data_IF_539479771028
#
_entry.id   IF_539479771028
#
_cell.length_a   1.000
_cell.length_b   1.000
_cell.length_c   1.000
_cell.angle_alpha   90.00
_cell.angle_beta   90.00
_cell.angle_gamma   90.00
#
_symmetry.space_group_name_H-M   'P 1'
#
loop_
_entity.id
_entity.type
_entity.pdbx_description
1 polymer ?
#
# COMPACT_ATOMS: atom_id res chain seq x y z
N UNK A 1 -63.22 -6.54 -12.67
CA UNK A 1 -61.79 -5.29 -11.99
C UNK A 1 -61.22 -5.21 -13.26
N UNK A 2 -61.03 -4.48 -14.28
CA UNK A 2 -59.64 -4.64 -15.16
C UNK A 2 -58.64 -3.88 -14.77
N UNK A 3 -57.36 -4.43 -15.06
CA UNK A 3 -55.84 -3.63 -14.96
C UNK A 3 -55.58 -3.68 -16.12
N UNK A 4 -55.24 -2.89 -17.14
CA UNK A 4 -54.03 -3.17 -17.98
C UNK A 4 -52.70 -2.61 -17.33
N UNK A 5 -52.01 -3.17 -17.70
CA UNK A 5 -50.62 -2.94 -17.27
C UNK A 5 -49.71 -3.43 -18.63
N UNK A 6 -49.33 -2.42 -19.73
CA UNK A 6 -48.31 -1.96 -20.61
C UNK A 6 -47.34 -1.71 -19.99
N UNK A 7 -46.01 -3.09 -20.01
CA UNK A 7 -44.92 -3.11 -19.90
C UNK A 7 -44.09 -3.51 -21.05
N UNK A 8 -43.26 -2.21 -21.71
CA UNK A 8 -42.66 -2.16 -22.50
C UNK A 8 -41.27 -3.25 -22.22
N UNK A 9 -41.06 -3.82 -23.13
CA UNK A 9 -40.22 -5.03 -22.95
C UNK A 9 -39.01 -4.42 -24.00
N UNK A 10 -37.95 -4.49 -23.09
CA UNK A 10 -36.65 -3.82 -23.82
C UNK A 10 -36.32 -5.53 -24.36
N UNK A 11 -35.92 -5.19 -25.61
CA UNK A 11 -35.34 -6.58 -26.05
C UNK A 11 -34.38 -7.13 -26.26
N UNK A 12 -33.21 -6.56 -24.96
CA UNK A 12 -31.52 -7.22 -24.68
C UNK A 12 -31.72 -8.37 -24.04
N UNK A 13 -33.08 -8.52 -23.26
CA UNK A 13 -32.67 -10.31 -22.77
C UNK A 13 -33.25 -11.64 -23.61
N UNK A 14 -33.63 -11.26 -24.67
CA UNK A 14 -33.78 -12.24 -25.54
C UNK A 14 -32.79 -13.05 -26.43
N UNK A 15 -31.36 -12.61 -26.68
CA UNK A 15 -30.57 -13.52 -27.24
C UNK A 15 -29.36 -14.06 -26.61
N UNK A 16 -29.80 -14.84 -25.22
CA UNK A 16 -29.10 -15.40 -24.48
C UNK A 16 -29.43 -16.82 -23.84
N UNK A 17 -30.67 -16.91 -24.22
CA UNK A 17 -31.78 -17.92 -24.00
C UNK A 17 -31.67 -19.11 -25.10
N UNK A 18 -31.44 -18.61 -26.21
CA UNK A 18 -31.05 -19.36 -27.75
C UNK A 18 -30.01 -20.52 -27.69
N UNK A 19 -28.68 -20.39 -26.70
CA UNK A 19 -28.17 -21.27 -26.47
C UNK A 19 -28.43 -22.42 -25.76
N UNK A 20 -29.26 -22.49 -24.84
CA UNK A 20 -29.52 -23.31 -23.74
C UNK A 20 -30.83 -24.27 -23.72
N UNK A 21 -31.10 -23.91 -25.46
CA UNK A 21 -32.34 -24.81 -25.89
C UNK A 21 -32.21 -25.51 -26.84
N UNK A 22 -30.41 -25.74 -26.98
CA UNK A 22 -30.26 -26.73 -27.99
C UNK A 22 -29.75 -28.23 -27.45
N UNK A 23 -29.72 -28.41 -26.01
CA UNK A 23 -29.46 -29.33 -25.38
C UNK A 23 -30.13 -30.05 -24.82
N UNK A 24 -31.75 -29.82 -24.97
CA UNK A 24 -32.99 -30.40 -24.49
C UNK A 24 -33.30 -31.11 -25.85
N UNK A 25 -33.02 -32.41 -26.26
CA UNK A 25 -33.29 -33.19 -27.13
C UNK A 25 -33.88 -33.99 -25.96
N UNK A 26 -35.23 -34.04 -26.58
CA UNK A 26 -36.40 -35.12 -25.90
C UNK A 26 -35.81 -36.14 -25.80
N UNK A 27 -36.17 -37.19 -24.40
CA UNK A 27 -36.21 -38.13 -23.55
C UNK A 27 -37.17 -37.66 -22.23
N UNK A 28 -38.61 -37.46 -22.38
CA UNK A 28 -39.57 -37.70 -21.63
C UNK A 28 -40.64 -36.38 -21.64
N UNK A 29 -42.12 -36.79 -22.13
CA UNK A 29 -42.62 -35.98 -22.15
C UNK A 29 -43.90 -35.55 -21.19
N UNK A 30 -42.97 -35.08 -20.58
CA UNK A 30 -43.27 -34.68 -19.43
C UNK A 30 -43.86 -33.51 -18.97
N UNK A 31 -44.93 -32.72 -18.65
CA UNK A 31 -45.50 -31.43 -18.54
C UNK A 31 -44.60 -30.62 -17.60
N UNK A 32 -44.17 -30.96 -16.51
CA UNK A 32 -43.27 -30.92 -14.94
C UNK A 32 -42.35 -29.95 -15.61
N UNK A 33 -41.42 -30.08 -16.61
CA UNK A 33 -39.94 -29.68 -16.81
C UNK A 33 -39.73 -28.21 -17.40
N UNK A 34 -41.31 -28.42 -18.37
CA UNK A 34 -41.59 -26.53 -19.10
C UNK A 34 -42.21 -25.44 -17.97
N UNK A 35 -42.74 -25.94 -16.81
CA UNK A 35 -43.58 -25.89 -15.60
C UNK A 35 -42.13 -25.26 -14.46
N UNK A 36 -41.32 -25.57 -14.15
CA UNK A 36 -40.08 -25.40 -13.87
C UNK A 36 -39.31 -24.43 -13.82
N UNK A 37 -38.98 -23.96 -15.88
CA UNK A 37 -38.28 -23.16 -16.45
C UNK A 37 -39.01 -22.06 -16.07
N UNK A 38 -40.43 -22.13 -16.96
CA UNK A 38 -41.58 -20.81 -16.02
C UNK A 38 -41.65 -20.09 -14.96
N UNK A 39 -41.63 -21.07 -14.23
CA UNK A 39 -41.75 -20.86 -12.48
C UNK A 39 -40.33 -20.11 -12.28
N UNK A 40 -39.22 -20.62 -12.71
CA UNK A 40 -38.25 -19.56 -12.31
C UNK A 40 -37.83 -18.23 -12.93
N UNK A 41 -38.44 -17.74 -14.17
CA UNK A 41 -38.60 -17.43 -14.36
C UNK A 41 -39.76 -15.99 -14.16
N UNK A 42 -40.35 -16.73 -13.82
CA UNK A 42 -41.95 -15.34 -13.01
C UNK A 42 -41.45 -15.58 -11.30
N UNK A 43 -40.66 -16.30 -10.59
CA UNK A 43 -40.48 -15.63 -9.92
C UNK A 43 -38.98 -14.78 -9.42
N UNK A 44 -38.58 -14.23 -10.71
CA UNK A 44 -37.15 -13.02 -10.68
C UNK A 44 -36.58 -13.62 -9.85
N UNK A 45 -36.29 -15.31 -9.71
CA UNK A 45 -34.99 -15.67 -9.40
C UNK A 45 -33.79 -15.79 -10.64
N UNK A 46 -32.96 -14.33 -10.60
CA UNK A 46 -31.52 -14.59 -11.73
C UNK A 46 -31.04 -15.66 -10.34
N UNK A 47 -30.39 -16.54 -11.06
CA UNK A 47 -29.43 -17.61 -10.54
C UNK A 47 -27.91 -16.68 -10.58
N UNK A 48 -27.94 -15.60 -10.40
CA UNK A 48 -26.67 -14.85 -10.48
C UNK A 48 -25.78 -16.30 -10.18
N UNK A 49 -24.82 -16.53 -11.31
CA UNK A 49 -24.09 -17.60 -11.41
C UNK A 49 -22.93 -17.09 -10.38
N UNK A 50 -22.97 -17.67 -9.25
CA UNK A 50 -21.58 -17.43 -8.15
C UNK A 50 -20.35 -17.12 -8.52
N UNK A 51 -19.61 -16.23 -8.69
CA UNK A 51 -18.57 -15.42 -9.36
C UNK A 51 -17.23 -16.73 -8.50
N UNK A 52 -16.21 -16.67 -9.03
CA UNK A 52 -14.72 -17.50 -8.48
C UNK A 52 -14.81 -17.21 -7.38
N UNK A 53 -14.16 -17.72 -6.56
CA UNK A 53 -13.83 -17.79 -5.06
C UNK A 53 -12.38 -17.23 -4.77
N UNK A 54 -12.44 -16.01 -4.04
CA UNK A 54 -10.94 -15.58 -3.60
C UNK A 54 -10.08 -16.90 -3.45
N UNK A 55 -8.82 -17.18 -3.68
CA UNK A 55 -7.64 -18.00 -3.25
C UNK A 55 -7.57 -17.19 -1.59
N UNK A 56 -6.88 -18.12 -0.61
CA UNK A 56 -6.72 -17.96 0.54
C UNK A 56 -4.79 -17.80 0.51
N UNK A 57 -4.99 -16.60 0.92
CA UNK A 57 -3.55 -16.21 0.55
C UNK A 57 -2.56 -16.88 1.88
N UNK A 58 -3.36 -16.98 3.19
CA UNK A 58 -2.62 -16.87 4.31
C UNK A 58 -1.79 -16.12 5.13
N UNK A 59 -0.25 -16.28 5.39
CA UNK A 59 0.62 -16.07 5.72
C UNK A 59 0.75 -14.41 4.51
N UNK A 60 0.73 -14.97 2.97
CA UNK A 60 1.19 -13.78 2.23
C UNK A 60 0.18 -12.94 2.44
N UNK A 61 -0.82 -12.55 2.92
CA UNK A 61 -1.85 -11.83 2.62
C UNK A 61 -1.81 -10.55 3.89
N UNK A 62 -0.38 -10.98 4.82
CA UNK A 62 -0.17 -9.64 5.74
C UNK A 62 1.37 -8.38 4.81
N UNK A 63 1.55 -8.95 3.64
CA UNK A 63 2.54 -8.78 2.61
C UNK A 63 2.43 -8.01 1.73
N UNK A 64 2.36 -6.52 1.75
CA UNK A 64 2.45 -5.37 0.48
C UNK A 64 3.22 -6.10 -0.48
N UNK A 65 4.86 -6.38 0.09
CA UNK A 65 5.55 -7.00 -1.15
C UNK A 65 6.49 -7.85 -0.72
N UNK A 66 6.53 -9.06 -1.44
CA UNK A 66 7.73 -10.20 -1.62
C UNK A 66 8.34 -10.35 -2.69
N UNK A 67 9.79 -10.25 -2.79
CA UNK A 67 11.13 -10.59 -3.49
C UNK A 67 11.69 -11.88 -4.02
N UNK A 68 11.08 -13.06 -4.08
CA UNK A 68 11.67 -14.17 -3.95
C UNK A 68 12.94 -14.16 -3.11
N UNK A 69 13.66 -15.39 -3.61
CA UNK A 69 15.44 -14.78 -3.05
C UNK A 69 16.15 -14.04 -3.44
N UNK A 70 15.29 -13.40 -4.50
CA UNK A 70 16.41 -12.14 -5.24
C UNK A 70 16.45 -10.47 -4.77
N UNK A 71 15.49 -10.84 -3.86
CA UNK A 71 15.19 -9.60 -3.03
C UNK A 71 14.10 -8.25 -3.59
N UNK A 72 14.29 -6.91 -2.99
CA UNK A 72 13.41 -5.95 -3.29
C UNK A 72 14.55 -4.97 -3.16
N UNK A 73 14.28 -4.54 -4.71
CA UNK A 73 15.03 -2.73 -4.44
C UNK A 73 14.70 -1.36 -4.68
N UNK A 74 14.54 -0.65 -4.88
CA UNK A 74 13.82 0.78 -4.61
C UNK A 74 15.43 1.46 -5.45
N UNK A 75 14.62 2.69 -6.39
CA UNK A 75 15.49 3.47 -7.08
C UNK A 75 14.81 4.58 -7.30
N UNK A 76 14.20 5.30 -6.12
CA UNK A 76 12.87 6.60 -5.64
C UNK A 76 13.39 7.20 -3.90
N UNK A 77 12.85 8.65 -4.07
CA UNK A 77 12.41 9.12 -2.73
C UNK A 77 11.07 9.16 -2.73
N UNK A 78 10.19 8.98 -3.19
CA UNK A 78 8.91 8.87 -2.80
C UNK A 78 7.74 7.52 -2.60
N UNK A 79 9.53 6.20 -2.40
CA UNK A 79 8.85 5.14 -2.54
C UNK A 79 7.97 4.73 -0.77
N UNK A 80 6.84 4.38 -1.15
CA UNK A 80 6.04 4.28 0.34
C UNK A 80 5.02 2.93 0.39
N UNK A 81 5.46 1.91 1.33
CA UNK A 81 4.43 0.90 1.23
C UNK A 81 3.86 0.61 2.97
N UNK A 82 3.06 0.31 2.70
CA UNK A 82 2.25 0.04 3.96
C UNK A 82 1.58 -1.46 4.00
N UNK A 83 2.37 -2.00 5.19
CA UNK A 83 2.57 -3.79 5.10
C UNK A 83 3.64 -3.84 5.00
N UNK A 84 3.50 -5.39 5.41
CA UNK A 84 4.97 -6.04 5.32
C UNK A 84 5.91 -6.00 3.99
N UNK A 85 6.89 -6.28 4.25
CA UNK A 85 7.73 -6.49 2.90
C UNK A 85 8.73 -8.33 3.24
N UNK A 86 9.03 -8.78 2.20
CA UNK A 86 9.89 -9.56 2.91
C UNK A 86 10.91 -10.33 1.48
N UNK A 87 11.71 -11.00 1.63
CA UNK A 87 12.61 -11.61 1.00
C UNK A 87 13.23 -13.22 1.55
N UNK A 88 13.33 -14.27 0.78
CA UNK A 88 14.06 -15.46 1.11
C UNK A 88 15.51 -15.62 1.53
N UNK A 89 15.69 -14.01 0.84
CA UNK A 89 17.46 -14.03 0.28
C UNK A 89 17.59 -12.71 1.94
N UNK A 90 19.07 -12.84 1.69
CA UNK A 90 20.08 -11.83 2.75
C UNK A 90 19.29 -10.64 2.63
N UNK A 91 19.35 -10.08 4.09
CA UNK A 91 19.01 -8.77 4.13
C UNK A 91 19.54 -7.74 3.18
N UNK A 92 20.82 -8.32 2.81
CA UNK A 92 21.69 -7.26 1.62
C UNK A 92 20.57 -6.98 0.16
N UNK A 93 19.95 -8.34 -0.25
CA UNK A 93 19.14 -8.05 -1.43
C UNK A 93 17.50 -7.30 -0.91
N UNK A 94 17.59 -6.48 0.14
CA UNK A 94 16.70 -5.53 0.50
C UNK A 94 17.83 -4.37 0.10
N UNK A 95 17.28 -3.33 -0.49
CA UNK A 95 17.54 -1.99 -1.12
C UNK A 95 17.45 -0.61 -0.90
N UNK A 96 17.19 0.13 -0.80
CA UNK A 96 17.10 1.42 -1.07
C UNK A 96 15.52 1.71 0.05
N UNK A 97 15.37 1.00 1.26
CA UNK A 97 14.49 1.01 1.92
C UNK A 97 14.43 1.34 3.49
N UNK A 98 13.85 1.80 4.46
CA UNK A 98 13.59 1.46 6.02
C UNK A 98 12.38 1.80 6.43
N UNK A 99 12.44 1.03 7.28
CA UNK A 99 11.25 1.28 8.43
C UNK A 99 11.60 2.03 9.77
N UNK A 100 10.87 1.61 11.07
CA UNK A 100 10.75 2.43 11.95
C UNK A 100 12.16 2.13 12.86
N UNK A 101 12.51 1.23 12.60
CA UNK A 101 13.97 0.33 13.15
C UNK A 101 15.12 -0.30 12.57
N UNK A 102 14.88 -0.30 11.50
CA UNK A 102 15.91 -1.05 10.51
C UNK A 102 16.10 -0.05 9.38
N UNK A 103 17.23 0.09 8.76
CA UNK A 103 17.59 0.79 7.48
C UNK A 103 18.60 -0.25 6.33
N UNK A 104 18.26 -0.47 5.20
CA UNK A 104 18.38 -1.04 4.40
C UNK A 104 19.19 -0.63 3.19
N UNK A 105 20.75 -0.60 3.15
CA UNK A 105 21.45 0.12 2.14
C UNK A 105 20.79 1.45 1.33
N UNK A 106 20.42 2.34 2.16
CA UNK A 106 19.85 3.79 1.44
C UNK A 106 20.95 4.88 1.18
N UNK A 107 20.66 5.64 -0.13
CA UNK A 107 21.27 6.66 -0.20
C UNK A 107 20.30 7.51 -0.53
N UNK A 108 20.92 9.03 -1.00
CA UNK A 108 19.79 10.22 -0.72
C UNK A 108 19.10 9.60 -2.62
N UNK A 109 19.12 9.28 -3.27
CA UNK A 109 18.54 8.33 -4.18
C UNK A 109 17.16 7.39 -4.10
N UNK A 110 17.22 6.50 -3.16
CA UNK A 110 16.64 5.75 -2.87
C UNK A 110 15.67 5.30 -1.80
N UNK A 111 15.58 6.30 -1.17
CA UNK A 111 14.74 6.28 0.14
C UNK A 111 13.36 5.76 0.40
N UNK A 112 12.99 4.49 0.58
CA UNK A 112 11.75 4.09 0.88
C UNK A 112 11.12 4.12 2.06
N UNK A 113 10.11 4.74 2.54
CA UNK A 113 9.71 4.27 3.47
C UNK A 113 8.27 2.92 3.62
N UNK A 114 8.55 2.41 4.67
CA UNK A 114 8.20 0.77 4.82
C UNK A 114 7.48 1.07 6.24
N UNK A 115 5.65 0.85 6.57
CA UNK A 115 4.73 0.38 7.22
C UNK A 115 5.26 -0.49 8.33
N UNK A 116 5.32 -0.91 7.84
CA UNK A 116 4.93 -2.84 8.42
C UNK A 116 6.88 -3.56 8.74
N UNK A 117 7.03 -4.70 9.02
CA UNK A 117 8.26 -5.40 9.34
C UNK A 117 8.92 -5.49 8.18
N UNK A 118 9.97 -5.52 8.13
CA UNK A 118 10.62 -6.18 6.51
C UNK A 118 11.27 -7.29 7.14
N UNK A 119 10.90 -8.50 6.13
CA UNK A 119 11.20 -9.89 6.85
C UNK A 119 12.46 -10.69 5.79
N UNK A 120 13.49 -10.91 6.61
CA UNK A 120 14.75 -10.83 5.45
C UNK A 120 15.53 -12.29 6.63
N UNK A 121 16.25 -13.20 5.36
CA UNK A 121 17.25 -13.83 6.23
C UNK A 121 18.60 -13.08 7.04
N UNK A 122 19.66 -13.92 7.47
CA UNK A 122 20.37 -13.19 8.30
C UNK A 122 21.41 -12.96 7.16
N UNK A 123 22.42 -11.45 7.44
CA UNK A 123 22.68 -11.10 8.55
C UNK A 123 21.52 -9.84 9.05
N UNK A 124 21.43 -9.30 9.92
CA UNK A 124 20.56 -8.59 10.46
C UNK A 124 21.38 -6.63 9.95
N UNK A 125 20.58 -6.57 9.21
CA UNK A 125 21.20 -4.88 9.11
C UNK A 125 21.50 -3.72 9.76
N UNK A 126 22.41 -3.35 9.18
CA UNK A 126 22.77 -1.96 9.93
C UNK A 126 21.58 -1.30 11.19
N UNK A 127 21.76 -1.39 12.40
CA UNK A 127 20.83 -0.69 13.13
C UNK A 127 20.93 -0.49 14.56
N UNK A 128 20.86 0.00 15.15
CA UNK A 128 21.41 -0.03 17.15
C UNK A 128 20.01 -0.70 17.76
N UNK A 129 18.94 -0.13 17.15
CA UNK A 129 17.80 -0.96 17.38
C UNK A 129 17.05 -2.06 16.89
N UNK A 130 18.02 -2.82 15.86
CA UNK A 130 16.91 -3.40 14.11
C UNK A 130 16.81 -5.00 15.07
N UNK A 131 15.48 -5.47 15.01
CA UNK A 131 15.27 -6.57 15.11
C UNK A 131 15.22 -7.67 13.74
N UNK A 132 15.13 -6.97 12.64
CA UNK A 132 14.97 -7.44 11.41
C UNK A 132 16.32 -8.02 10.76
N UNK A 133 16.08 -9.14 9.77
CA UNK A 133 17.29 -10.04 9.64
C UNK A 133 17.67 -11.20 10.41
N UNK A 134 17.04 -11.88 11.20
CA UNK A 134 16.81 -13.00 12.19
C UNK A 134 16.98 -14.75 11.33
N UNK A 135 16.97 -15.27 12.57
CA UNK A 135 16.59 -16.72 11.89
C UNK A 135 15.04 -16.64 11.51
N UNK A 136 14.40 -15.91 12.51
CA UNK A 136 12.63 -15.83 12.93
C UNK A 136 12.33 -15.82 11.55
N UNK A 137 12.71 -14.60 11.63
CA UNK A 137 12.03 -13.49 10.38
C UNK A 137 12.54 -14.08 9.17
N UNK A 138 13.72 -14.80 9.35
CA UNK A 138 14.05 -16.16 7.53
C UNK A 138 12.82 -16.99 7.48
N UNK A 139 12.36 -17.90 8.41
CA UNK A 139 11.32 -18.58 8.67
C UNK A 139 10.19 -18.04 8.09
N UNK A 140 9.76 -17.14 8.84
CA UNK A 140 8.23 -16.24 8.40
C UNK A 140 8.32 -15.91 7.45
N UNK A 141 9.48 -15.36 6.12
CA UNK A 141 9.51 -15.30 5.25
C UNK A 141 9.81 -16.56 4.24
N UNK A 142 10.37 -17.59 4.77
CA UNK A 142 9.68 -19.06 3.99
C UNK A 142 8.45 -19.75 4.13
N UNK A 143 7.51 -19.26 5.02
CA UNK A 143 6.34 -19.91 5.42
C UNK A 143 5.57 -18.73 3.89
N UNK A 144 5.92 -17.72 4.04
CA UNK A 144 5.27 -16.90 3.46
C UNK A 144 5.78 -17.17 2.00
N UNK A 145 7.01 -16.94 1.66
CA UNK A 145 6.84 -17.95 -0.16
C UNK A 145 6.28 -19.17 -0.12
N UNK A 146 6.17 -20.01 0.31
CA UNK A 146 5.87 -21.25 0.44
C UNK A 146 3.70 -21.20 0.27
N UNK A 147 3.42 -19.94 0.88
CA UNK A 147 1.89 -19.33 0.72
C UNK A 147 1.56 -19.21 -0.29
N UNK A 148 2.64 -18.12 -0.63
CA UNK A 148 1.89 -17.25 -1.86
C UNK A 148 2.34 -17.94 -3.45
N UNK A 149 3.44 -19.02 -3.37
CA UNK A 149 3.71 -20.29 -4.16
C UNK A 149 1.68 -21.25 -4.27
N UNK A 150 1.18 -21.36 -3.23
CA UNK A 150 0.44 -22.57 -3.02
C UNK A 150 -0.60 -21.45 -3.35
N UNK A 151 -1.02 -20.27 -3.13
CA UNK A 151 -1.67 -19.52 -3.81
C UNK A 151 -1.78 -19.13 -5.08
N UNK A 152 -0.41 -18.82 -5.94
CA UNK A 152 -0.16 -19.19 -7.18
C UNK A 152 -0.84 -20.44 -7.97
N UNK A 153 -0.94 -21.20 -6.81
CA UNK A 153 -1.20 -22.84 -8.01
C UNK A 153 -2.32 -22.92 -7.84
N UNK A 154 -2.97 -22.74 -7.14
CA UNK A 154 -4.64 -22.39 -6.38
C UNK A 154 -5.19 -21.69 -7.81
N UNK A 155 -4.59 -20.83 -8.05
CA UNK A 155 -5.15 -19.58 -8.91
C UNK A 155 -5.08 -20.16 -10.50
N UNK A 156 -3.73 -21.00 -10.59
CA UNK A 156 -3.40 -21.49 -11.84
C UNK A 156 -4.68 -22.54 -12.15
N UNK A 157 -5.10 -23.24 -10.91
CA UNK A 157 -5.82 -24.59 -11.36
C UNK A 157 -7.39 -24.13 -11.45
N UNK A 158 -8.27 -22.97 -10.96
CA UNK A 158 -9.22 -22.47 -11.27
C UNK A 158 -9.59 -22.83 -12.85
N UNK A 159 -10.37 -22.90 -12.75
CA UNK A 159 -11.50 -23.42 -14.68
C UNK A 159 -10.85 -22.13 -15.13
N UNK A 160 -10.15 -22.49 -16.94
CA UNK A 160 -9.77 -21.34 -17.56
C UNK A 160 -11.21 -20.35 -17.78
N UNK A 161 -10.95 -18.96 -17.80
CA UNK A 161 -11.46 -18.18 -17.85
C UNK A 161 -11.57 -17.70 -19.49
N UNK A 162 -12.66 -16.60 -20.11
CA UNK A 162 -12.61 -16.49 -21.32
C UNK A 162 -10.95 -15.67 -21.43
N UNK A 163 -10.99 -15.23 -22.97
CA UNK A 163 -9.86 -14.15 -23.65
C UNK A 163 -11.06 -12.82 -23.86
N UNK A 164 -11.11 -12.33 -23.62
CA UNK A 164 -12.49 -11.05 -24.37
C UNK A 164 -11.71 -10.22 -25.21
N UNK A 165 -10.44 -10.08 -24.97
CA UNK A 165 -9.31 -8.99 -26.17
C UNK A 165 -7.86 -9.82 -26.45
N UNK A 166 -8.36 -11.15 -26.62
CA UNK A 166 -6.71 -11.35 -27.47
C UNK A 166 -5.41 -11.14 -26.91
N UNK A 167 -5.55 -11.30 -25.16
CA UNK A 167 -4.51 -11.08 -24.22
C UNK A 167 -4.68 -9.13 -24.11
N UNK A 168 -5.79 -8.45 -24.98
CA UNK A 168 -5.40 -6.62 -24.70
C UNK A 168 -6.85 -6.23 -23.49
N UNK A 169 -6.66 -5.94 -22.65
CA UNK A 169 -7.58 -6.04 -21.36
C UNK A 169 -7.74 -4.02 -21.21
N UNK A 170 -6.99 -3.17 -21.91
CA UNK A 170 -7.13 -1.92 -21.69
C UNK A 170 -8.53 -1.70 -22.90
N UNK A 171 -9.36 -0.99 -22.12
CA UNK A 171 -10.38 -0.27 -22.51
C UNK A 171 -11.78 -1.18 -22.68
N UNK A 172 -11.26 -2.42 -21.74
CA UNK A 172 -12.50 -3.11 -21.91
C UNK A 172 -13.32 -2.52 -20.37
N UNK A 173 -14.52 -2.94 -19.98
CA UNK A 173 -15.51 -3.25 -18.82
C UNK A 173 -15.38 -4.85 -18.81
N UNK A 174 -15.12 -5.24 -17.32
CA UNK A 174 -15.00 -6.90 -17.22
C UNK A 174 -16.20 -6.96 -15.89
N UNK A 175 -16.84 -7.68 -15.75
CA UNK A 175 -17.86 -8.59 -14.82
C UNK A 175 -17.25 -9.36 -13.69
N UNK A 176 -17.41 -9.49 -13.05
CA UNK A 176 -17.14 -10.86 -11.97
C UNK A 176 -16.71 -12.12 -12.83
N UNK A 177 -15.49 -12.78 -12.63
CA UNK A 177 -14.85 -13.89 -13.63
C UNK A 177 -13.70 -14.22 -13.48
N UNK A 178 -13.55 -14.99 -13.88
CA UNK A 178 -12.11 -15.61 -14.82
C UNK A 178 -11.86 -15.29 -15.72
N UNK A 179 -10.34 -14.97 -16.15
CA UNK A 179 -9.86 -14.71 -17.27
C UNK A 179 -8.67 -14.97 -17.67
N UNK A 180 -8.35 -16.14 -19.09
CA UNK A 180 -6.98 -16.68 -19.39
C UNK A 180 -6.87 -15.92 -20.68
N UNK A 181 -5.56 -15.59 -20.40
CA UNK A 181 -4.93 -14.85 -22.13
C UNK A 181 -5.01 -16.39 -22.73
N UNK A 182 -5.06 -16.72 -23.88
CA UNK A 182 -4.09 -17.56 -25.09
C UNK A 182 -2.81 -17.72 -24.49
N UNK A 183 -1.57 -18.26 -25.25
CA UNK A 183 -0.23 -18.63 -25.01
C UNK A 183 0.11 -17.00 -24.82
N UNK A 184 -0.39 -16.25 -25.13
CA UNK A 184 0.26 -14.65 -24.79
C UNK A 184 0.06 -14.11 -23.52
N UNK A 185 0.81 -12.53 -23.27
CA UNK A 185 0.59 -12.03 -22.02
C UNK A 185 -1.02 -11.77 -22.24
N UNK A 186 -0.74 -10.82 -20.50
CA UNK A 186 -1.90 -10.02 -20.65
C UNK A 186 -1.13 -8.37 -20.25
N UNK A 187 -1.68 -7.96 -21.39
CA UNK A 187 -1.69 -6.36 -21.89
C UNK A 187 -2.94 -4.92 -21.28
N UNK A 188 -2.88 -4.09 -20.63
CA UNK A 188 -2.99 -3.02 -20.19
C UNK A 188 -2.36 -1.97 -20.86
N UNK A 189 -2.54 -1.64 -21.93
CA UNK A 189 -1.33 -0.84 -23.03
C UNK A 189 -2.34 0.07 -23.80
N UNK A 190 -3.30 0.09 -24.36
CA UNK A 190 -4.42 0.85 -25.28
C UNK A 190 -4.82 1.58 -24.46
N UNK A 191 -5.36 1.31 -23.04
CA UNK A 191 -6.51 2.46 -22.59
C UNK A 191 -6.48 1.54 -21.38
N UNK A 192 -7.35 2.46 -20.03
CA UNK A 192 -7.38 1.51 -18.64
C UNK A 192 -8.36 0.33 -18.56
N UNK A 193 -7.96 -0.20 -17.79
CA UNK A 193 -9.28 -1.18 -17.75
C UNK A 193 -10.36 -1.18 -16.97
N UNK A 194 -11.88 -1.38 -16.89
CA UNK A 194 -12.32 -0.94 -15.73
C UNK A 194 -12.91 -2.66 -15.58
N UNK A 195 -13.08 -2.76 -14.26
CA UNK A 195 -13.35 -3.46 -13.23
C UNK A 195 -15.24 -3.42 -12.77
N UNK A 196 -15.94 -3.82 -13.00
CA UNK A 196 -17.31 -3.71 -12.31
C UNK A 196 -18.11 -4.74 -11.54
N UNK A 197 -18.13 -3.85 -10.57
CA UNK A 197 -19.25 -5.73 -9.32
C UNK A 197 -20.33 -5.76 -9.83
N UNK A 198 -21.05 -4.87 -10.56
CA UNK A 198 -22.50 -4.92 -10.91
C UNK A 198 -23.38 -4.86 -9.13
N UNK A 199 -22.83 -4.21 -8.72
CA UNK A 199 -23.59 -3.94 -7.01
C UNK A 199 -22.83 -5.10 -6.38
N UNK A 200 -22.09 -5.47 -6.51
CA UNK A 200 -21.58 -6.87 -5.27
C UNK A 200 -20.49 -6.57 -4.96
N UNK A 201 -20.16 -6.23 -3.49
CA UNK A 201 -18.89 -5.83 -3.28
C UNK A 201 -17.81 -7.19 -3.09
N UNK A 202 -18.68 -8.25 -2.83
CA UNK A 202 -17.90 -9.57 -2.81
C UNK A 202 -17.58 -10.31 -4.34
N UNK A 203 -17.76 -9.02 -5.48
CA UNK A 203 -17.24 -9.64 -6.69
C UNK A 203 -15.87 -10.09 -6.73
N UNK A 204 -15.39 -10.70 -7.43
CA UNK A 204 -13.67 -11.76 -7.26
C UNK A 204 -13.50 -11.11 -8.82
N UNK A 205 -12.76 -10.98 -9.16
CA UNK A 205 -11.79 -10.90 -10.49
C UNK A 205 -10.45 -12.51 -10.41
N UNK A 206 -10.22 -13.30 -11.21
CA UNK A 206 -8.77 -13.95 -11.63
C UNK A 206 -8.62 -13.64 -13.05
N UNK A 207 -7.35 -13.07 -12.93
CA UNK A 207 -6.40 -12.97 -14.20
C UNK A 207 -5.33 -14.33 -14.25
N UNK A 208 -5.19 -14.64 -15.02
CA UNK A 208 -4.70 -16.41 -15.46
C UNK A 208 -3.84 -16.31 -17.09
N UNK A 209 -2.40 -15.98 -16.40
CA UNK A 209 -1.87 -15.66 -17.90
C UNK A 209 -0.34 -16.42 -17.46
N UNK A 210 -0.21 -17.81 -18.94
CA UNK A 210 1.61 -18.44 -18.99
C UNK A 210 2.76 -17.81 -18.97
N UNK A 211 2.36 -16.25 -19.77
CA UNK A 211 3.03 -15.58 -19.83
C UNK A 211 3.28 -14.27 -18.93
N UNK A 212 3.83 -13.12 -19.67
CA UNK A 212 4.09 -11.53 -18.62
C UNK A 212 2.55 -10.97 -18.42
N UNK A 213 2.66 -10.06 -17.35
CA UNK A 213 1.90 -8.89 -17.23
C UNK A 213 2.13 -7.87 -17.88
N UNK A 214 1.64 -6.74 -18.80
CA UNK A 214 2.42 -5.21 -19.32
C UNK A 214 1.35 -4.53 -18.90
N UNK A 215 1.49 -3.54 -18.01
CA UNK A 215 -0.07 -2.43 -17.57
C UNK A 215 1.31 -0.92 -18.11
N UNK A 216 0.80 -0.32 -18.38
CA UNK A 216 1.34 1.35 -19.08
C UNK A 216 2.03 1.03 -20.56
N UNK A 217 1.67 2.42 -21.52
CA UNK A 217 2.73 2.41 -22.58
C UNK A 217 4.19 2.74 -22.48
N UNK A 218 5.12 2.91 -23.03
CA UNK A 218 6.22 3.62 -23.06
C UNK A 218 6.64 5.14 -22.52
N UNK A 219 5.01 5.74 -22.58
CA UNK A 219 5.07 7.18 -22.48
C UNK A 219 3.89 7.72 -21.89
N UNK A 220 2.78 6.38 -21.41
CA UNK A 220 1.13 6.75 -20.76
C UNK A 220 1.48 5.47 -20.25
N UNK A 221 0.97 6.21 -18.57
CA UNK A 221 0.51 4.82 -17.37
C UNK A 221 -0.57 4.59 -18.00
N UNK A 222 -1.12 3.72 -17.17
CA UNK A 222 -2.90 2.80 -17.57
C UNK A 222 -2.95 2.65 -16.08
N UNK A 223 -4.31 2.32 -15.50
CA UNK A 223 -5.02 2.62 -14.73
C UNK A 223 -6.08 1.07 -14.35
N UNK A 224 -6.04 0.78 -13.24
CA UNK A 224 -7.46 -0.40 -13.35
C UNK A 224 -8.55 0.59 -12.79
N UNK A 225 -9.30 0.76 -12.81
CA UNK A 225 -10.87 1.59 -12.47
C UNK A 225 -11.36 0.14 -11.63
N UNK A 226 -12.04 0.85 -10.49
CA UNK A 226 -13.19 -0.46 -9.72
C UNK A 226 -14.13 0.43 -10.07
N UNK A 227 -15.19 0.09 -10.33
CA UNK A 227 -16.58 0.79 -10.13
C UNK A 227 -18.10 -0.52 -9.43
N UNK A 228 -19.17 0.39 -8.83
CA UNK A 228 -20.14 -0.46 -8.70
C UNK A 228 -19.82 -1.60 -7.37
N UNK A 229 -19.03 -1.04 -6.98
CA UNK A 229 -18.67 -1.62 -5.42
C UNK A 229 -17.40 -2.85 -5.45
N UNK A 230 -16.89 -2.62 -6.77
CA UNK A 230 -15.56 -3.59 -6.64
C UNK A 230 -14.38 -3.43 -5.82
N UNK A 231 -13.80 -4.34 -5.18
CA UNK A 231 -12.97 -4.26 -4.18
C UNK A 231 -11.41 -4.53 -4.43
N UNK A 232 -10.19 -3.91 -4.81
CA UNK A 232 -8.93 -4.67 -4.97
C UNK A 232 -8.57 -5.39 -4.46
N UNK A 233 -9.17 -5.73 -3.15
CA UNK A 233 -8.50 -7.48 -2.25
C UNK A 233 -9.02 -8.39 -2.73
N UNK A 234 -10.01 -8.47 -3.99
CA UNK A 234 -10.94 -9.29 -4.19
C UNK A 234 -10.73 -9.67 -6.19
N UNK A 235 -9.36 -8.22 -6.73
CA UNK A 235 -8.74 -8.51 -7.80
C UNK A 235 -7.38 -9.44 -7.81
N UNK A 236 -6.99 -10.74 -8.15
CA UNK A 236 -6.37 -11.49 -8.28
C UNK A 236 -5.40 -11.63 -9.82
N UNK A 237 -4.00 -11.91 -9.80
CA UNK A 237 -3.31 -11.84 -10.91
C UNK A 237 -2.49 -13.00 -10.88
N UNK A 238 -2.70 -13.72 -11.30
CA UNK A 238 -1.74 -15.33 -11.74
C UNK A 238 -0.72 -14.93 -13.22
N UNK A 239 0.36 -14.84 -12.75
CA UNK A 239 1.48 -14.13 -13.85
C UNK A 239 2.30 -15.06 -14.06
N UNK A 240 2.15 -15.81 -15.34
CA UNK A 240 3.55 -16.90 -15.17
C UNK A 240 5.20 -16.61 -15.89
N UNK A 241 5.34 -15.91 -15.91
CA UNK A 241 6.64 -14.89 -15.93
C UNK A 241 6.66 -13.58 -15.22
N UNK A 242 7.22 -12.42 -15.56
CA UNK A 242 7.00 -11.49 -15.06
C UNK A 242 6.24 -10.31 -14.94
N UNK A 243 5.99 -9.38 -14.22
CA UNK A 243 5.02 -8.22 -14.37
C UNK A 243 5.38 -6.61 -14.43
N UNK A 244 5.43 -6.47 -15.58
CA UNK A 244 5.85 -4.67 -15.93
C UNK A 244 4.30 -3.73 -15.67
N UNK A 245 4.92 -2.84 -14.92
CA UNK A 245 3.85 -1.80 -14.60
C UNK A 245 3.91 -0.40 -14.56
N UNK A 246 3.14 -0.09 -15.40
CA UNK A 246 3.60 1.64 -15.81
C UNK A 246 5.11 1.68 -15.98
N UNK A 247 5.86 1.39 -16.32
CA UNK A 247 7.46 2.07 -16.71
C UNK A 247 7.04 3.04 -16.97
N UNK A 248 6.65 4.01 -17.39
CA UNK A 248 6.73 4.92 -17.65
C UNK A 248 6.46 6.09 -16.76
N UNK A 249 6.01 5.40 -15.37
CA UNK A 249 5.13 6.22 -14.12
C UNK A 249 3.99 6.83 -14.09
N UNK A 250 3.24 6.90 -12.63
CA UNK A 250 2.07 6.98 -12.74
C UNK A 250 0.69 5.67 -12.55
N UNK A 251 -0.18 6.11 -13.28
CA UNK A 251 -1.23 5.19 -13.14
C UNK A 251 -1.36 4.15 -11.80
N UNK A 252 -2.77 3.85 -11.76
CA UNK A 252 -2.94 2.86 -10.46
C UNK A 252 -3.46 1.47 -11.12
N UNK A 253 -2.74 0.51 -10.42
CA UNK A 253 -2.85 -0.63 -10.37
C UNK A 253 -3.45 -1.11 -9.05
N UNK A 254 -4.53 -2.31 -9.39
CA UNK A 254 -5.29 -2.85 -8.00
C UNK A 254 -5.35 -4.73 -8.48
N UNK A 255 -5.08 -5.26 -7.06
CA UNK A 255 -5.39 -6.31 -6.90
C UNK A 255 -3.88 -7.11 -6.77
N UNK A 256 -3.89 -8.38 -5.98
CA UNK A 256 -2.73 -9.18 -5.31
C UNK A 256 -2.01 -9.52 -6.58
N UNK A 257 -0.93 -9.41 -7.04
CA UNK A 257 -0.19 -9.51 -7.86
C UNK A 257 0.99 -11.14 -7.92
N UNK A 258 0.49 -12.27 -8.24
CA UNK A 258 1.25 -12.93 -7.84
C UNK A 258 2.22 -13.41 -9.17
N UNK A 259 3.47 -13.22 -9.36
CA UNK A 259 4.07 -13.62 -10.55
C UNK A 259 5.28 -14.82 -10.04
N UNK A 260 5.67 -15.57 -11.32
CA UNK A 260 6.48 -16.56 -10.70
C UNK A 260 7.82 -16.06 -10.97
N UNK A 261 8.33 -14.85 -11.69
CA UNK A 261 9.54 -14.28 -11.52
C UNK A 261 9.54 -13.10 -10.95
N UNK A 262 9.59 -11.99 -11.46
CA UNK A 262 9.71 -10.60 -10.76
C UNK A 262 8.68 -9.80 -11.25
N UNK A 263 8.48 -8.41 -10.73
CA UNK A 263 7.66 -7.23 -10.60
C UNK A 263 8.38 -6.83 -10.91
N UNK A 264 8.00 -5.62 -11.97
CA UNK A 264 8.65 -4.23 -12.23
C UNK A 264 7.74 -3.15 -12.21
N UNK A 265 8.30 -1.61 -11.22
CA UNK A 265 7.14 -0.76 -11.05
C UNK A 265 7.96 0.32 -11.14
N UNK A 266 7.71 0.90 -13.02
CA UNK A 266 8.22 2.56 -13.07
C UNK A 266 9.75 1.98 -13.77
N UNK A 267 10.38 3.31 -13.99
CA UNK A 267 11.81 3.13 -14.75
C UNK A 267 12.42 4.17 -13.81
N UNK A 268 13.68 4.24 -13.80
CA UNK A 268 14.16 5.40 -13.09
C UNK A 268 14.01 7.34 -13.97
N UNK A 269 13.97 7.86 -13.07
CA UNK A 269 14.08 9.11 -13.90
C UNK A 269 12.62 9.78 -13.61
N UNK A 270 11.83 8.96 -13.12
CA UNK A 270 10.12 8.92 -13.73
C UNK A 270 9.62 9.62 -11.85
N UNK A 271 9.03 11.23 -11.52
CA UNK A 271 9.01 11.17 -10.48
C UNK A 271 7.39 10.90 -9.71
N UNK A 272 6.41 10.90 -10.93
CA UNK A 272 4.98 10.68 -10.54
C UNK A 272 5.20 9.13 -10.73
N UNK A 273 4.48 8.87 -9.30
CA UNK A 273 4.55 8.01 -8.42
C UNK A 273 3.65 6.57 -9.45
N UNK A 274 4.01 5.59 -9.84
CA UNK A 274 3.11 4.39 -9.94
C UNK A 274 2.24 3.69 -8.27
N UNK A 275 1.06 3.76 -8.57
CA UNK A 275 0.51 3.36 -7.26
C UNK A 275 -0.18 1.85 -7.22
N UNK A 276 -0.05 0.93 -6.57
CA UNK A 276 -0.47 -0.05 -6.11
C UNK A 276 -1.28 -0.23 -5.28
N UNK A 277 -3.09 -0.63 -5.50
CA UNK A 277 -4.02 -0.80 -4.08
C UNK A 277 -3.76 -2.60 -4.50
N UNK A 278 -2.99 -3.36 -3.35
CA UNK A 278 -3.39 -4.68 -3.20
C UNK A 278 -1.59 -5.03 -2.80
N UNK A 279 -0.80 -6.16 -3.47
CA UNK A 279 -0.30 -6.74 -3.08
C UNK A 279 1.36 -7.49 -4.55
N UNK A 280 2.22 -7.07 -4.38
CA UNK A 280 3.12 -7.38 -5.46
C UNK A 280 4.26 -8.59 -4.90
N UNK A 281 3.92 -9.51 -5.30
CA UNK A 281 4.14 -11.23 -4.75
C UNK A 281 5.14 -11.75 -6.06
N UNK A 282 6.41 -11.71 -6.02
CA UNK A 282 7.51 -12.22 -6.92
C UNK A 282 7.83 -13.60 -6.00
N UNK A 283 7.73 -14.76 -7.05
CA UNK A 283 8.04 -16.05 -6.53
C UNK A 283 9.28 -16.34 -6.13
N UNK A 284 9.92 -16.11 -7.40
CA UNK A 284 11.73 -16.61 -7.19
C UNK A 284 12.60 -15.48 -7.96
N UNK A 285 11.83 -14.04 -8.82
CA UNK A 285 12.91 -13.30 -8.82
C UNK A 285 12.28 -11.96 -8.21
N UNK A 286 13.14 -10.58 -8.48
CA UNK A 286 13.64 -9.31 -7.18
C UNK A 286 11.82 -8.91 -7.46
N UNK A 287 11.15 -7.94 -6.57
CA UNK A 287 10.26 -6.84 -7.05
C UNK A 287 11.76 -5.68 -6.84
N UNK A 288 11.49 -4.88 -7.78
CA UNK A 288 11.89 -3.70 -8.34
C UNK A 288 11.13 -2.62 -8.26
N UNK A 289 11.71 -1.51 -8.02
CA UNK A 289 10.42 0.25 -7.33
C UNK A 289 11.31 1.07 -7.92
N UNK A 290 10.67 2.39 -8.55
CA UNK A 290 10.99 3.68 -8.87
C UNK A 290 9.66 4.26 -8.43
N UNK A 291 10.00 4.91 -7.23
CA UNK A 291 8.90 5.97 -6.49
C UNK A 291 7.17 5.44 -6.77
N UNK A 292 7.22 3.95 -5.81
CA UNK A 292 6.45 3.23 -6.13
C UNK A 292 5.35 3.35 -4.84
N UNK A 293 3.88 3.67 -4.39
CA UNK A 293 3.25 3.51 -3.37
C UNK A 293 2.31 2.12 -3.57
N UNK A 294 2.64 1.20 -2.40
CA UNK A 294 1.97 -0.04 -1.95
C UNK A 294 0.93 0.30 -1.11
N UNK A 295 -0.09 0.07 -1.28
CA UNK A 295 -1.25 -0.21 -0.31
C UNK A 295 -2.09 -1.91 -0.37
N UNK A 296 -1.25 -2.36 0.53
CA UNK A 296 -1.81 -3.84 0.99
C UNK A 296 -3.10 -4.01 1.18
N UNK A 297 -3.74 -3.27 2.35
CA UNK A 297 -5.26 -3.00 2.39
C UNK A 297 -6.07 -3.28 1.28
N UNK A 298 -5.86 -2.85 0.09
CA UNK A 298 -6.37 -2.74 -1.11
C UNK A 298 -7.38 -1.53 -1.18
N UNK A 299 -7.48 -1.02 0.00
CA UNK A 299 -7.92 0.66 -0.05
C UNK A 299 -6.87 1.79 -0.29
N UNK A 300 -7.16 2.77 -1.80
CA UNK A 300 -6.54 3.75 -1.68
C UNK A 300 -6.13 4.00 -0.09
N UNK A 301 -4.85 4.44 0.52
CA UNK A 301 -4.51 5.26 1.46
C UNK A 301 -5.54 6.74 0.94
N UNK A 302 -6.66 6.70 2.10
CA UNK A 302 -6.75 7.99 1.64
C UNK A 302 -6.51 9.21 1.29
N UNK A 303 -6.49 10.21 0.31
CA UNK A 303 -5.77 11.23 0.14
C UNK A 303 -6.55 12.50 1.32
N UNK A 304 -5.07 11.88 2.07
CA UNK A 304 -4.97 12.91 3.12
C UNK A 304 -4.09 13.92 2.42
N UNK A 305 -5.16 15.21 2.85
CA UNK A 305 -4.33 16.57 2.36
C UNK A 305 -3.14 16.46 2.70
N UNK A 306 -2.11 16.34 1.60
CA UNK A 306 -0.23 16.27 2.09
C UNK A 306 -0.10 17.16 2.89
N UNK A 307 0.03 16.08 4.24
CA UNK A 307 0.96 16.75 5.47
C UNK A 307 1.90 16.01 5.34
N UNK A 308 3.22 17.08 5.24
CA UNK A 308 4.42 16.55 4.70
C UNK A 308 5.10 16.02 5.63
N UNK A 309 6.32 14.90 5.14
CA UNK A 309 6.52 14.02 6.08
C UNK A 309 7.27 14.57 7.31
N UNK A 310 6.32 13.77 8.53
CA UNK A 310 6.86 13.98 9.49
C UNK A 310 8.56 12.94 9.70
N UNK A 311 9.52 13.29 9.44
CA UNK A 311 10.51 12.81 9.74
C UNK A 311 11.55 12.96 11.28
N UNK A 312 11.35 12.00 12.07
CA UNK A 312 11.16 12.16 13.27
C UNK A 312 12.94 12.37 13.31
N UNK A 313 13.30 13.96 13.84
CA UNK A 313 14.64 13.86 14.02
C UNK A 313 15.36 13.85 15.34
N UNK A 314 16.29 13.15 15.49
CA UNK A 314 17.17 13.26 17.07
C UNK A 314 18.62 13.96 16.68
N UNK A 315 18.51 14.75 17.49
CA UNK A 315 20.02 15.64 17.69
C UNK A 315 20.72 15.62 18.79
N UNK A 316 21.61 14.86 19.01
CA UNK A 316 22.52 14.56 20.17
C UNK A 316 23.94 15.49 19.72
N UNK A 317 24.38 16.65 20.66
CA UNK A 317 25.70 16.82 20.31
C UNK A 317 26.26 17.04 21.74
N UNK A 318 27.66 17.15 21.70
CA UNK A 318 28.36 17.10 22.95
C UNK A 318 29.24 18.23 22.99
N UNK A 319 29.55 19.04 22.45
CA UNK A 319 30.72 20.32 22.06
C UNK A 319 29.45 21.59 21.31
N UNK A 320 30.45 22.94 21.66
CA UNK A 320 29.91 24.19 21.29
C UNK A 320 29.73 24.14 19.61
N UNK A 321 28.80 23.77 19.48
CA UNK A 321 28.04 23.92 17.63
C UNK A 321 26.68 23.88 17.79
N UNK A 322 26.46 25.44 17.27
CA UNK A 322 24.98 25.39 17.60
C UNK A 322 24.18 24.72 17.27
N UNK A 323 23.18 24.22 17.51
CA UNK A 323 22.34 23.24 17.30
C UNK A 323 20.23 23.83 16.80
N UNK A 324 20.09 23.92 15.78
CA UNK A 324 19.54 24.55 15.19
C UNK A 324 17.89 23.36 14.72
N UNK A 325 17.10 22.58 15.39
CA UNK A 325 16.05 22.20 15.18
C UNK A 325 14.34 22.63 15.27
N UNK A 326 14.30 22.59 14.29
CA UNK A 326 12.48 22.91 13.33
C UNK A 326 11.66 22.01 13.30
N UNK A 327 10.39 21.57 14.30
CA UNK A 327 9.27 20.16 13.91
C UNK A 327 8.16 21.59 13.02
N UNK A 328 7.87 20.83 12.00
CA UNK A 328 6.27 21.52 11.64
C UNK A 328 5.54 20.37 11.25
N UNK A 329 4.90 20.18 11.57
CA UNK A 329 3.52 19.29 11.75
C UNK A 329 3.05 18.23 12.94
N UNK A 330 2.82 17.04 12.99
CA UNK A 330 2.90 16.37 13.73
C UNK A 330 3.82 15.35 14.38
N UNK A 331 5.12 15.43 13.68
CA UNK A 331 6.28 15.00 14.45
C UNK A 331 6.89 15.10 15.39
N UNK A 332 7.66 14.18 15.81
CA UNK A 332 8.94 14.23 16.85
C UNK A 332 10.11 14.47 16.78
N UNK A 333 10.78 15.25 17.98
CA UNK A 333 11.91 15.95 17.95
C UNK A 333 12.27 15.24 19.44
N UNK A 334 13.92 14.78 19.30
CA UNK A 334 14.36 14.74 20.90
C UNK A 334 15.89 15.44 20.72
N UNK A 335 16.10 16.24 21.92
CA UNK A 335 17.04 16.99 22.08
C UNK A 335 17.86 16.90 22.90
N UNK A 336 19.16 16.32 23.35
CA UNK A 336 20.19 16.68 24.30
C UNK A 336 20.82 17.77 24.30
N UNK A 337 21.25 18.53 25.04
CA UNK A 337 21.96 19.67 25.15
C UNK A 337 22.73 19.83 26.41
N UNK A 338 24.26 18.91 25.77
CA UNK A 338 25.27 18.91 27.31
C UNK A 338 26.21 20.13 27.00
N UNK A 339 26.17 21.24 26.52
CA UNK A 339 27.13 22.15 27.08
C UNK A 339 26.75 23.41 25.49
N UNK A 340 26.38 23.67 24.84
CA UNK A 340 25.98 24.23 23.85
C UNK A 340 24.74 25.51 23.76
N UNK A 341 24.76 26.01 22.69
CA UNK A 341 23.62 27.04 22.37
C UNK A 341 22.68 25.97 21.39
N UNK A 342 21.44 25.91 21.83
CA UNK A 342 20.29 25.07 21.12
C UNK A 342 19.23 26.16 20.81
N UNK A 343 18.81 26.22 19.43
CA UNK A 343 17.32 27.26 19.28
C UNK A 343 16.35 25.40 18.81
N UNK A 344 15.07 25.61 19.51
CA UNK A 344 14.31 24.90 18.96
C UNK A 344 13.12 25.60 18.87
N UNK A 345 12.15 25.32 17.90
CA UNK A 345 11.38 25.40 17.07
C UNK A 345 10.16 24.90 17.05
N UNK A 346 8.89 24.62 17.18
CA UNK A 346 7.55 23.94 17.38
C UNK A 346 6.93 24.41 16.36
N UNK A 347 6.24 24.19 15.28
CA UNK A 347 5.25 24.74 14.69
C UNK A 347 4.22 23.24 14.04
N UNK A 348 3.25 23.90 14.74
CA UNK A 348 2.30 22.70 14.49
C UNK A 348 1.71 21.67 15.13
N UNK A 349 1.08 19.98 15.02
CA UNK A 349 0.91 19.36 16.47
C UNK A 349 1.83 18.57 17.15
N UNK A 350 3.14 18.77 16.94
CA UNK A 350 4.07 17.87 17.06
C UNK A 350 4.09 18.03 18.57
N UNK A 351 5.66 16.98 18.72
CA UNK A 351 6.16 16.95 19.96
C UNK A 351 7.63 17.08 20.05
N UNK A 352 7.84 18.24 20.49
CA UNK A 352 9.59 18.54 21.16
C UNK A 352 9.97 17.95 22.23
N UNK A 353 10.51 16.81 22.75
CA UNK A 353 11.46 16.70 23.86
C UNK A 353 12.64 17.66 24.03
N UNK A 354 12.95 18.38 25.12
CA UNK A 354 14.59 19.29 25.35
C UNK A 354 15.18 18.01 26.84
N UNK A 355 16.68 17.83 26.49
CA UNK A 355 17.10 17.67 28.12
C UNK A 355 18.08 18.83 27.45
N UNK A 356 18.13 19.33 28.95
CA UNK A 356 19.18 20.50 28.47
C UNK A 356 20.16 20.85 29.73
N UNK A 357 21.58 19.84 30.01
CA UNK A 357 22.68 19.73 30.84
C UNK A 357 24.04 20.92 31.31
N UNK A 358 23.72 22.05 30.60
CA UNK A 358 24.80 22.30 30.71
C UNK A 358 24.86 23.83 29.74
N UNK A 359 24.17 24.31 28.61
CA UNK A 359 24.37 25.42 27.78
C UNK A 359 22.95 25.95 27.38
N UNK A 360 23.28 27.67 27.09
CA UNK A 360 21.91 28.39 26.63
C UNK A 360 21.02 28.02 25.51
N UNK A 361 19.53 27.90 26.30
CA UNK A 361 18.54 27.27 25.37
C UNK A 361 17.31 28.67 24.93
N UNK A 362 17.06 28.50 23.36
CA UNK A 362 16.01 29.15 23.33
C UNK A 362 15.07 28.20 22.34
N UNK A 363 14.05 28.09 23.08
CA UNK A 363 13.03 27.49 22.51
C UNK A 363 11.68 27.89 22.60
N UNK A 364 10.70 27.96 21.19
CA UNK A 364 9.97 28.63 20.54
C UNK A 364 8.72 27.77 20.44
N UNK A 365 8.03 27.77 21.12
CA UNK A 365 6.53 27.18 20.30
C UNK A 365 5.82 28.08 19.68
N UNK A 366 5.04 28.21 18.41
CA UNK A 366 4.21 28.60 17.73
C UNK A 366 3.16 28.00 17.63
N UNK A 367 2.80 26.68 17.72
CA UNK A 367 1.65 25.50 17.23
C UNK A 367 0.97 24.72 18.21
N UNK A 368 0.16 23.88 17.92
CA UNK A 368 -0.87 23.59 18.54
C UNK A 368 -0.62 22.21 19.82
N UNK A 369 1.11 21.96 19.43
CA UNK A 369 1.82 20.79 19.68
C UNK A 369 2.26 20.46 21.34
N UNK A 370 3.18 19.37 21.91
CA UNK A 370 3.64 19.70 22.73
C UNK A 370 5.25 19.86 22.69
N UNK A 371 5.37 20.70 23.56
CA UNK A 371 7.08 20.65 24.03
C UNK A 371 7.44 20.44 25.91
N UNK A 372 8.19 19.74 25.42
CA UNK A 372 8.65 19.26 27.20
C UNK A 372 10.40 19.46 27.43
N UNK A 373 10.55 20.81 28.02
CA UNK A 373 11.81 20.50 28.82
C UNK A 373 12.22 20.31 29.96
N UNK A 374 13.14 19.60 30.14
CA UNK A 374 13.97 19.24 31.24
C UNK A 374 15.35 20.11 31.46
N UNK A 375 15.68 20.98 32.15
CA UNK A 375 16.51 21.91 32.25
C UNK A 375 17.24 22.00 33.52
N UNK A 376 18.51 21.64 33.55
CA UNK A 376 19.45 20.98 34.92
C UNK A 376 21.00 21.90 34.78
N UNK A 377 20.15 22.96 33.47
CA UNK A 377 21.95 23.86 33.47
C UNK A 377 21.94 24.66 33.60
N UNK A 378 23.35 25.33 33.99
CA UNK A 378 23.98 26.56 34.35
C UNK A 378 23.55 27.59 33.23
N UNK A 379 23.38 27.66 32.13
CA UNK A 379 23.07 29.14 31.38
C UNK A 379 21.70 29.08 31.07
N UNK A 380 21.54 30.11 30.73
CA UNK A 380 20.00 31.44 30.16
C UNK A 380 19.26 29.92 29.53
N UNK A 381 17.95 30.00 29.66
CA UNK A 381 16.82 29.11 28.78
C UNK A 381 15.45 30.64 28.68
N UNK A 382 15.48 30.82 27.35
CA UNK A 382 14.51 31.11 26.85
C UNK A 382 13.25 30.71 26.67
N UNK A 383 11.96 30.54 27.04
CA UNK A 383 11.18 29.78 26.25
C UNK A 383 9.96 30.91 25.68
N UNK A 384 9.52 30.90 24.42
CA UNK A 384 8.44 31.59 24.18
C UNK A 384 7.21 30.87 23.29
N UNK A 385 6.14 30.94 24.42
CA UNK A 385 5.07 30.36 23.50
C UNK A 385 4.15 31.10 23.12
N UNK A 386 3.64 31.37 21.85
CA UNK A 386 2.82 31.78 21.12
C UNK A 386 1.91 31.22 20.68
N UNK A 387 1.72 29.97 20.40
CA UNK A 387 0.72 28.89 19.86
C UNK A 387 -0.30 28.26 21.37
N UNK A 388 -1.09 27.88 20.29
CA UNK A 388 -1.97 26.99 21.56
C UNK A 388 -1.80 25.91 22.46
N UNK A 389 -0.48 25.55 21.76
CA UNK A 389 0.04 23.86 22.03
C UNK A 389 0.58 24.16 23.82
N UNK A 390 1.09 22.91 24.18
CA UNK A 390 1.27 22.60 25.87
C UNK A 390 2.45 22.30 26.16
N UNK A 391 3.30 23.22 26.87
CA UNK A 391 4.44 24.06 26.70
C UNK A 391 4.85 23.14 28.09
N UNK A 392 5.47 22.57 28.46
CA UNK A 392 6.06 22.13 30.29
C UNK A 392 7.32 22.36 30.11
N UNK A 393 8.43 22.94 31.46
CA UNK A 393 9.09 23.29 31.99
C UNK A 393 9.26 23.05 33.14
N UNK A 394 10.27 21.93 33.08
CA UNK A 394 11.14 21.54 34.49
C UNK A 394 12.65 21.84 34.98
N UNK A 395 12.22 22.76 35.66
CA UNK A 395 13.85 23.07 36.01
C UNK A 395 14.50 22.86 36.89
N UNK A 396 16.14 22.83 37.43
CA UNK A 396 16.75 22.21 38.83
C UNK A 396 17.98 22.79 38.83
N UNK A 397 18.44 23.54 37.37
CA UNK A 397 19.33 24.44 37.35
C UNK A 397 19.21 25.79 37.93
N UNK A 398 21.05 26.47 38.30
CA UNK A 398 20.66 27.46 39.01
C UNK A 398 20.76 29.05 38.41
N UNK A 399 20.62 28.64 36.87
CA UNK A 399 20.32 30.13 36.52
C UNK A 399 18.82 30.71 35.80
N UNK A 400 18.23 31.58 35.60
CA UNK A 400 16.67 32.34 35.56
C UNK A 400 16.22 31.87 34.08
N UNK A 401 15.04 31.80 34.17
CA UNK A 401 14.03 31.03 33.43
C UNK A 401 13.17 32.14 32.41
N UNK A 402 13.43 33.07 31.26
CA UNK A 402 12.65 33.89 30.85
C UNK A 402 11.57 32.64 30.13
N UNK A 403 10.13 33.25 30.18
CA UNK A 403 9.02 32.34 30.02
C UNK A 403 8.62 33.85 29.09
N UNK A 404 8.12 33.92 27.77
CA UNK A 404 7.12 34.26 27.39
C UNK A 404 5.60 33.63 26.91
N UNK A 405 4.64 33.95 27.26
CA UNK A 405 3.26 33.86 26.79
C UNK A 405 2.71 34.91 25.98
N UNK A 406 1.98 34.39 24.74
CA UNK A 406 1.06 34.98 24.49
C UNK A 406 -0.26 34.53 23.98
N UNK A 407 -0.19 33.23 23.89
CA UNK A 407 -1.49 32.24 23.56
C UNK A 407 -2.87 32.56 24.24
N UNK A 408 -3.76 31.44 24.09
CA UNK A 408 -4.90 30.86 24.94
C UNK A 408 -4.95 30.25 25.99
N UNK A 409 -5.54 29.77 27.06
CA UNK A 409 -5.32 29.55 28.34
C UNK A 409 -4.95 27.97 28.42
N UNK A 410 -3.89 27.58 28.57
CA UNK A 410 -3.88 26.36 29.84
C UNK A 410 -2.12 26.07 30.45
N UNK A 411 -2.13 26.88 31.38
CA UNK A 411 -0.79 26.48 32.00
C UNK A 411 -0.94 26.31 33.26
N UNK A 412 0.26 24.88 33.20
CA UNK A 412 0.08 24.01 34.68
C UNK A 412 2.00 24.50 35.16
N UNK A 413 1.95 24.99 35.85
CA UNK A 413 3.48 24.81 36.43
C UNK A 413 3.74 24.41 37.62
N UNK A 414 4.05 23.86 38.57
CA UNK A 414 4.84 23.26 39.45
C UNK A 414 5.29 24.71 40.74
#
# INVERSE_FOLDING_TARGET
MKIKANMKLSVIGALIVASFMNTITCESNEPSNLRLAATLYLLGVNTETAGPSAPDLRSAATFASFGGGAGITNQGTITSITGDMGTTGASTMITGFHNLTCGYTETPLNIGAVSGTIYTNVPSPAGVTCTEGTAATFEAATTTAADALAAFNDLASRPNGMDPGAGQLGGLTLIPGVYKSAAGPFLITGSDLTLDAQGNADAVWIFQMASALTVGAPAAPRSVILVNGAQAKNVYWQVGSAATINGAGGGTMVGTIIASAGITFSTAGNLTPTTLNGRALGLFASVTMVNTIINSSGVPAAVQPATAPVSGVTVTGSTSADVVGVVSGGGYINVENNGGHVAATETGTGTINIVNNGGVLTATNTGNGVMTIHSNATGAVTVTNTGNGNVTVNATGAAAIALTHTGDDDYIYP
#
